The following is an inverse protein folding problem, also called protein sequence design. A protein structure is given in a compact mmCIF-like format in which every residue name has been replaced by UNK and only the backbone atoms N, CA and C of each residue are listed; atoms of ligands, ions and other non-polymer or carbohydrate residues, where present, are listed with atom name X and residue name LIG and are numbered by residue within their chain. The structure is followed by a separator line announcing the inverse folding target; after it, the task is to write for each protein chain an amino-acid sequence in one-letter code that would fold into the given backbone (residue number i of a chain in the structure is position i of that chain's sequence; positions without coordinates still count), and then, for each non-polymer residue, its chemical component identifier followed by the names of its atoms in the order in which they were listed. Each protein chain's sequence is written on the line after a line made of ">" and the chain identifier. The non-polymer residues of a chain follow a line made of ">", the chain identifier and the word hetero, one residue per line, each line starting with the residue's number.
data_IF_784638911446
#
_entry.id   IF_784638911446
#
_cell.length_a   1.000
_cell.length_b   1.000
_cell.length_c   1.000
_cell.angle_alpha   90.00
_cell.angle_beta   90.00
_cell.angle_gamma   90.00
#
_symmetry.space_group_name_H-M   'P 1'
#
loop_
_entity.id
_entity.type
_entity.pdbx_description
1 polymer ?
#
# COMPACT_ATOMS: atom_id res chain seq x y z
N UNK A 1 -10.66 -22.48 -9.22
CA UNK A 1 -9.41 -23.64 -9.54
C UNK A 1 -8.72 -24.03 -8.70
N UNK A 2 -8.52 -25.21 -7.79
CA UNK A 2 -7.14 -25.81 -7.32
C UNK A 2 -6.14 -26.57 -8.38
N UNK A 3 -5.56 -25.52 -9.13
CA UNK A 3 -4.14 -26.11 -9.90
C UNK A 3 -3.33 -26.70 -8.86
N UNK A 4 -2.64 -27.14 -9.03
CA UNK A 4 -1.75 -28.58 -8.62
C UNK A 4 -0.42 -27.86 -8.61
N UNK A 5 -0.16 -26.77 -9.57
CA UNK A 5 0.94 -26.13 -9.52
C UNK A 5 1.00 -24.48 -9.71
N UNK A 6 1.63 -23.33 -9.34
CA UNK A 6 1.46 -22.35 -10.16
C UNK A 6 3.39 -22.32 -10.43
N UNK A 7 3.08 -21.63 -11.69
CA UNK A 7 4.87 -21.62 -12.87
C UNK A 7 4.64 -20.06 -12.92
N UNK A 8 5.79 -19.20 -12.49
CA UNK A 8 6.20 -17.65 -12.50
C UNK A 8 7.53 -18.12 -13.35
N UNK A 9 7.18 -17.77 -14.44
CA UNK A 9 8.30 -17.60 -15.34
C UNK A 9 9.89 -16.78 -15.05
N UNK A 10 9.42 -15.21 -15.33
CA UNK A 10 9.78 -14.16 -15.31
C UNK A 10 9.74 -12.99 -14.26
N UNK A 11 10.33 -11.95 -13.96
CA UNK A 11 9.82 -10.77 -13.22
C UNK A 11 9.99 -9.45 -14.14
N UNK A 12 10.69 -9.51 -15.03
CA UNK A 12 10.76 -8.20 -15.97
C UNK A 12 11.61 -8.38 -17.45
N UNK A 13 11.10 -9.46 -18.11
CA UNK A 13 11.59 -9.77 -19.15
C UNK A 13 11.10 -8.55 -20.40
N UNK A 14 11.68 -7.33 -20.22
CA UNK A 14 11.04 -6.35 -21.65
C UNK A 14 12.09 -6.62 -22.52
N UNK A 15 11.81 -7.39 -23.24
CA UNK A 15 12.76 -7.33 -24.19
C UNK A 15 11.89 -8.85 -25.42
N UNK A 16 12.11 -8.21 -26.90
CA UNK A 16 11.64 -8.90 -28.04
C UNK A 16 13.21 -9.97 -28.29
N UNK A 17 13.40 -10.98 -28.07
CA UNK A 17 14.69 -11.83 -28.45
C UNK A 17 14.79 -12.52 -29.95
N UNK A 18 15.57 -12.05 -30.97
CA UNK A 18 15.69 -12.57 -31.80
C UNK A 18 16.51 -13.62 -31.96
N UNK A 19 16.09 -15.11 -31.72
CA UNK A 19 17.13 -16.22 -31.61
C UNK A 19 17.64 -16.56 -32.99
N UNK A 20 18.56 -16.93 -33.50
CA UNK A 20 19.13 -16.96 -34.99
C UNK A 20 19.01 -18.86 -34.40
N UNK A 21 19.21 -19.82 -35.51
CA UNK A 21 19.40 -21.31 -35.16
C UNK A 21 20.55 -22.16 -35.70
N UNK A 22 21.75 -21.05 -35.65
CA UNK A 22 23.16 -21.21 -36.96
C UNK A 22 23.07 -21.65 -37.87
N UNK A 23 24.50 -21.19 -38.93
CA UNK A 23 23.73 -21.46 -40.19
C UNK A 23 23.51 -22.66 -40.79
N UNK A 24 22.66 -22.49 -41.51
CA UNK A 24 22.04 -23.70 -42.08
C UNK A 24 20.95 -24.48 -41.72
N UNK A 25 20.22 -23.49 -40.46
CA UNK A 25 19.38 -24.61 -39.53
C UNK A 25 18.02 -23.78 -39.38
N UNK A 26 17.09 -24.59 -39.27
CA UNK A 26 15.62 -23.64 -39.56
C UNK A 26 15.08 -24.68 -38.12
N UNK A 27 13.88 -23.29 -37.68
CA UNK A 27 12.61 -24.10 -36.84
C UNK A 27 11.56 -23.52 -37.29
N UNK A 28 10.74 -24.61 -37.27
CA UNK A 28 9.27 -24.12 -37.06
C UNK A 28 8.81 -22.83 -36.38
N UNK A 29 8.57 -21.65 -37.45
CA UNK A 29 8.25 -20.48 -36.44
C UNK A 29 6.94 -20.15 -37.78
N UNK A 30 5.45 -19.58 -36.82
CA UNK A 30 5.14 -18.82 -37.49
C UNK A 30 4.23 -19.82 -38.56
N UNK A 31 3.57 -20.97 -38.56
CA UNK A 31 3.40 -22.09 -39.27
C UNK A 31 4.74 -22.02 -40.51
N UNK A 32 6.17 -21.63 -40.77
CA UNK A 32 6.78 -21.96 -41.66
C UNK A 32 8.13 -22.11 -41.28
N UNK A 33 9.27 -22.29 -42.26
CA UNK A 33 10.53 -22.97 -41.87
C UNK A 33 10.93 -21.51 -41.22
N UNK A 34 11.93 -21.29 -40.83
CA UNK A 34 12.50 -19.62 -40.24
C UNK A 34 14.22 -20.32 -40.03
N UNK A 35 14.86 -18.90 -40.35
CA UNK A 35 16.16 -19.29 -39.79
C UNK A 35 16.68 -18.25 -38.46
N UNK A 36 15.52 -17.95 -37.96
CA UNK A 36 15.59 -17.20 -36.32
C UNK A 36 13.79 -17.40 -35.89
N UNK A 37 13.83 -17.46 -35.01
CA UNK A 37 12.16 -17.16 -33.94
C UNK A 37 12.48 -16.12 -33.13
N UNK A 38 11.79 -14.94 -32.91
CA UNK A 38 10.75 -14.39 -32.06
C UNK A 38 11.02 -14.91 -30.90
N UNK A 39 10.99 -14.82 -29.81
CA UNK A 39 10.54 -15.14 -28.49
C UNK A 39 9.90 -13.58 -27.87
N UNK A 40 8.63 -13.13 -27.92
CA UNK A 40 8.28 -12.05 -27.62
C UNK A 40 6.96 -11.95 -26.41
N UNK A 41 6.90 -10.58 -25.75
CA UNK A 41 5.94 -10.25 -24.73
C UNK A 41 4.86 -9.69 -25.50
N UNK A 42 4.34 -9.83 -26.54
CA UNK A 42 3.57 -9.35 -27.62
C UNK A 42 2.50 -8.82 -27.26
N UNK A 43 1.52 -8.98 -26.45
CA UNK A 43 0.68 -7.95 -25.35
C UNK A 43 0.79 -8.47 -24.49
N UNK A 44 -0.29 -7.45 -23.02
CA UNK A 44 -0.60 -8.09 -22.35
C UNK A 44 -0.97 -8.99 -21.81
N UNK A 45 -1.82 -9.86 -22.85
CA UNK A 45 -2.76 -11.10 -22.80
C UNK A 45 -1.66 -12.27 -22.83
N UNK A 46 -0.45 -12.07 -23.49
CA UNK A 46 0.54 -13.56 -23.88
C UNK A 46 1.74 -12.94 -23.16
N UNK A 47 1.64 -11.78 -21.96
CA UNK A 47 2.55 -12.02 -21.30
C UNK A 47 3.41 -12.84 -20.24
N UNK A 48 4.52 -13.13 -20.13
CA UNK A 48 5.24 -14.09 -19.28
C UNK A 48 5.19 -13.34 -17.94
N UNK A 49 5.64 -12.12 -18.04
CA UNK A 49 6.33 -11.68 -16.63
C UNK A 49 5.30 -11.04 -15.47
N UNK A 50 5.64 -10.80 -14.08
CA UNK A 50 4.70 -10.44 -13.15
C UNK A 50 4.81 -8.91 -12.99
N UNK A 51 5.74 -8.13 -13.03
CA UNK A 51 6.60 -6.72 -13.22
C UNK A 51 5.25 -6.57 -13.43
N UNK A 52 4.68 -4.82 -12.31
CA UNK A 52 3.82 -3.78 -12.01
C UNK A 52 4.55 -3.06 -13.43
N UNK A 53 3.41 -2.23 -14.40
CA UNK A 53 4.13 -1.26 -15.09
C UNK A 53 2.76 0.19 -15.32
N UNK A 54 3.68 0.88 -15.06
CA UNK A 54 2.81 2.54 -15.23
C UNK A 54 2.24 2.53 -16.56
N UNK A 55 0.54 3.02 -16.49
CA UNK A 55 -0.09 2.74 -17.88
C UNK A 55 -0.64 1.62 -18.15
N UNK A 56 0.01 0.57 -18.18
CA UNK A 56 -0.45 -1.01 -18.98
C UNK A 56 -1.41 -1.25 -18.01
N UNK A 57 -0.83 -2.68 -17.81
CA UNK A 57 -2.09 -3.85 -17.12
C UNK A 57 -1.88 -3.18 -15.03
N UNK A 58 -1.19 -1.97 -14.94
CA UNK A 58 -0.80 -1.59 -13.59
C UNK A 58 0.00 -2.73 -12.57
N UNK A 59 -0.33 -3.91 -12.20
CA UNK A 59 0.21 -4.58 -10.57
C UNK A 59 -1.10 -5.38 -11.06
N UNK A 60 -1.82 -5.47 -11.86
CA UNK A 60 -2.80 -7.15 -12.21
C UNK A 60 -2.54 -8.60 -12.30
N UNK A 61 -1.20 -8.43 -12.56
CA UNK A 61 -0.25 -9.55 -12.61
C UNK A 61 0.41 -9.92 -11.11
N UNK A 62 1.21 -9.25 -10.81
CA UNK A 62 1.49 -9.11 -9.48
C UNK A 62 0.33 -9.23 -8.49
N UNK A 63 -0.81 -8.64 -8.28
CA UNK A 63 -2.04 -8.97 -7.26
C UNK A 63 -2.22 -10.50 -7.87
N UNK A 64 -2.80 -11.21 -8.72
CA UNK A 64 -3.21 -12.49 -9.05
C UNK A 64 -2.07 -13.52 -8.43
N UNK A 65 -1.00 -13.14 -8.68
CA UNK A 65 0.20 -14.17 -7.96
C UNK A 65 0.24 -14.03 -6.46
N UNK A 66 -0.04 -12.66 -6.02
CA UNK A 66 0.32 -13.21 -4.22
C UNK A 66 -1.07 -13.43 -4.20
N UNK A 67 -2.47 -13.32 -4.63
CA UNK A 67 -3.64 -14.08 -4.19
C UNK A 67 -3.27 -15.21 -4.36
N UNK A 68 -3.15 -15.45 -6.00
CA UNK A 68 -2.76 -17.48 -6.15
C UNK A 68 -2.02 -18.39 -4.72
N UNK A 69 -0.62 -17.84 -4.58
CA UNK A 69 0.51 -18.09 -3.95
C UNK A 69 -0.07 -18.02 -2.19
N UNK A 70 -1.26 -17.23 -1.69
CA UNK A 70 -1.27 -17.74 -0.72
C UNK A 70 -2.95 -18.17 -0.55
N UNK A 71 -3.31 -18.36 -1.83
CA UNK A 71 -4.29 -19.55 -1.84
C UNK A 71 -3.87 -21.05 -1.60
N UNK A 72 -2.67 -20.87 -2.58
CA UNK A 72 -2.02 -22.16 -2.82
C UNK A 72 -1.16 -22.87 -1.45
N UNK A 73 -0.57 -21.65 -0.74
CA UNK A 73 0.94 -22.07 0.45
C UNK A 73 -0.06 -21.72 1.37
N UNK A 74 -1.06 -21.02 1.76
CA UNK A 74 -1.46 -20.46 2.66
C UNK A 74 -1.08 -19.15 3.16
N UNK A 75 -1.29 -18.40 4.16
CA UNK A 75 -0.91 -17.19 4.87
C UNK A 75 -1.15 -17.44 6.31
N UNK A 76 -0.23 -16.70 7.25
CA UNK A 76 -0.37 -16.81 8.39
C UNK A 76 -1.86 -16.55 9.04
N UNK A 77 -2.24 -16.28 10.09
CA UNK A 77 -3.38 -16.53 10.40
C UNK A 77 -3.15 -14.80 10.93
N UNK A 78 -4.22 -13.92 10.55
CA UNK A 78 -4.17 -12.32 11.25
C UNK A 78 -4.18 -12.63 12.84
N UNK A 79 -3.28 -11.31 13.27
CA UNK A 79 -3.45 -11.13 15.10
C UNK A 79 -4.57 -10.86 14.92
N UNK A 80 -5.15 -10.77 16.28
CA UNK A 80 -6.49 -10.40 16.83
C UNK A 80 -5.83 -9.42 18.28
N UNK A 81 -6.15 -8.09 17.96
CA UNK A 81 -6.07 -7.64 19.04
C UNK A 81 -7.36 -7.58 20.30
N UNK A 82 -7.11 -7.52 21.56
CA UNK A 82 -8.07 -7.41 22.89
C UNK A 82 -7.62 -6.86 23.83
N UNK A 83 -9.27 -6.37 24.42
CA UNK A 83 -9.23 -5.37 25.50
C UNK A 83 -8.94 -3.98 24.97
N UNK A 84 -9.50 -3.21 25.64
CA UNK A 84 -8.87 -1.25 25.77
C UNK A 84 -7.65 -1.20 25.93
N UNK A 85 -6.58 -0.39 24.80
CA UNK A 85 -5.54 0.32 25.26
C UNK A 85 -5.76 1.47 25.02
N UNK A 86 -5.64 2.74 26.71
CA UNK A 86 -5.60 3.74 26.23
C UNK A 86 -4.34 4.58 26.36
N UNK A 87 -4.46 4.93 24.56
CA UNK A 87 -3.04 5.88 24.50
C UNK A 87 -3.51 7.40 24.12
N UNK A 88 -2.94 8.13 24.58
CA UNK A 88 -2.54 9.61 24.88
C UNK A 88 -2.06 10.09 23.56
N UNK A 89 -3.13 11.18 22.39
CA UNK A 89 -2.06 11.73 21.96
C UNK A 89 -1.59 13.20 22.14
N UNK A 90 -0.44 12.80 22.84
CA UNK A 90 0.59 14.09 23.82
C UNK A 90 1.84 14.08 23.09
N UNK A 91 2.36 13.45 22.04
CA UNK A 91 4.11 13.08 21.55
C UNK A 91 4.90 12.40 22.63
N UNK A 92 4.47 11.52 23.49
CA UNK A 92 4.73 10.66 24.39
C UNK A 92 4.74 9.21 23.89
N UNK A 93 5.11 8.64 23.66
CA UNK A 93 5.03 7.34 22.60
C UNK A 93 5.10 6.08 23.81
N UNK A 94 5.06 5.76 25.02
CA UNK A 94 5.20 4.75 26.00
C UNK A 94 4.34 4.31 26.24
N UNK A 95 2.91 4.78 26.09
CA UNK A 95 1.94 3.93 25.99
C UNK A 95 1.73 2.67 25.25
N UNK A 96 2.06 3.06 24.15
CA UNK A 96 1.93 2.70 22.71
C UNK A 96 2.86 0.96 22.73
N UNK A 97 3.87 0.65 23.92
CA UNK A 97 3.93 -0.23 24.48
C UNK A 97 3.11 -1.52 25.19
N UNK A 98 1.99 -0.46 25.67
CA UNK A 98 0.68 -1.99 25.86
C UNK A 98 0.31 -2.71 24.52
N UNK A 99 0.28 -1.89 23.40
CA UNK A 99 0.24 -2.71 21.95
C UNK A 99 0.75 -3.77 21.52
N UNK A 100 0.29 -5.28 21.70
CA UNK A 100 1.39 -5.64 21.05
C UNK A 100 1.35 -6.28 20.44
N UNK A 101 0.31 -5.70 18.67
CA UNK A 101 0.47 -6.11 17.28
C UNK A 101 1.13 -5.08 17.02
N UNK A 102 2.16 -5.57 16.13
CA UNK A 102 2.62 -4.21 14.83
C UNK A 102 2.58 -4.97 13.63
N UNK A 103 2.13 -3.87 13.11
CA UNK A 103 2.03 -3.49 11.23
C UNK A 103 3.42 -3.74 11.03
N UNK A 104 4.51 -4.32 10.49
CA UNK A 104 5.80 -3.97 9.43
C UNK A 104 5.68 -3.85 8.01
N UNK A 105 6.18 -3.03 8.15
CA UNK A 105 6.36 -2.83 6.47
C UNK A 105 8.00 -2.94 6.34
N UNK A 106 8.46 -2.97 4.96
CA UNK A 106 10.13 -3.15 4.33
C UNK A 106 10.87 -1.87 4.67
N UNK A 107 11.51 -1.88 5.24
CA UNK A 107 12.59 -0.76 5.29
C UNK A 107 13.60 -0.29 4.31
N UNK A 108 14.37 0.77 4.25
CA UNK A 108 14.67 1.09 2.95
C UNK A 108 13.81 0.71 1.07
N UNK A 109 12.47 1.49 1.38
CA UNK A 109 11.99 1.60 0.10
C UNK A 109 11.51 2.79 -0.17
N UNK A 110 11.93 3.71 0.42
CA UNK A 110 11.81 5.26 0.46
C UNK A 110 13.53 5.48 -0.74
N UNK A 111 14.20 4.15 -0.85
CA UNK A 111 15.62 4.54 -1.72
C UNK A 111 15.07 5.11 -3.10
N UNK A 112 15.81 6.37 -3.44
CA UNK A 112 15.45 7.37 -4.59
C UNK A 112 15.90 6.46 -6.19
N UNK A 113 15.57 6.89 -6.87
CA UNK A 113 15.84 5.96 -8.27
C UNK A 113 16.03 6.73 -9.32
N UNK A 114 17.23 6.90 -9.80
CA UNK A 114 17.94 7.15 -11.08
C UNK A 114 18.32 5.98 -11.95
N UNK A 115 17.75 5.99 -12.97
CA UNK A 115 18.35 5.12 -13.76
C UNK A 115 17.89 5.02 -15.38
N UNK A 116 19.17 4.49 -16.46
CA UNK A 116 18.98 4.67 -17.49
C UNK A 116 17.46 3.61 -18.28
N UNK A 117 16.68 3.67 -19.01
CA UNK A 117 15.95 3.25 -19.52
C UNK A 117 16.40 2.92 -21.30
N UNK A 118 15.22 1.97 -21.69
CA UNK A 118 15.55 1.59 -23.31
C UNK A 118 15.46 2.82 -24.01
N UNK A 119 16.32 2.84 -25.15
CA UNK A 119 16.18 3.55 -26.22
C UNK A 119 16.51 5.08 -26.11
N UNK A 120 17.16 5.20 -24.52
CA UNK A 120 17.73 6.52 -24.43
C UNK A 120 17.07 7.76 -23.45
N UNK A 121 16.06 6.65 -22.94
CA UNK A 121 14.92 7.68 -21.81
C UNK A 121 15.87 7.27 -20.52
N UNK A 122 15.63 7.90 -19.35
CA UNK A 122 15.62 8.05 -18.22
C UNK A 122 14.84 7.97 -17.43
N UNK A 123 15.19 7.56 -15.89
CA UNK A 123 14.12 7.66 -14.98
C UNK A 123 14.61 8.35 -13.93
N UNK A 124 14.09 9.01 -13.17
CA UNK A 124 13.98 9.63 -11.94
C UNK A 124 13.29 9.64 -11.14
N UNK A 125 13.23 9.49 -9.86
CA UNK A 125 11.99 9.70 -8.70
C UNK A 125 12.69 9.77 -7.39
N UNK A 126 12.67 11.13 -6.79
CA UNK A 126 13.17 11.27 -5.84
C UNK A 126 12.31 11.93 -4.92
N UNK A 127 10.95 10.83 -4.74
CA UNK A 127 9.79 11.61 -3.92
C UNK A 127 9.91 10.64 -2.72
N UNK A 128 10.43 9.65 -2.52
CA UNK A 128 10.88 9.20 -0.81
C UNK A 128 11.27 9.93 0.17
N UNK A 129 10.81 9.70 1.05
CA UNK A 129 10.74 10.50 2.12
C UNK A 129 11.09 10.28 3.78
N UNK A 130 9.67 10.01 4.34
CA UNK A 130 9.39 9.07 5.50
C UNK A 130 9.43 7.58 5.24
N UNK A 131 10.59 7.09 5.77
CA UNK A 131 10.14 5.60 5.27
C UNK A 131 9.37 4.41 6.65
N UNK A 132 8.48 4.64 6.37
CA UNK A 132 7.62 3.72 7.44
C UNK A 132 7.55 2.48 7.66
N UNK A 133 8.03 2.03 8.98
CA UNK A 133 8.60 0.69 8.93
C UNK A 133 7.71 0.28 10.10
N UNK A 134 7.38 0.60 10.86
CA UNK A 134 6.01 -0.02 12.09
C UNK A 134 4.93 0.85 12.01
N UNK A 135 3.65 0.32 12.17
CA UNK A 135 2.23 1.04 12.42
C UNK A 135 1.85 -0.15 13.50
N UNK A 136 1.11 0.67 14.60
CA UNK A 136 0.01 -0.04 15.30
C UNK A 136 -1.22 0.77 15.36
N UNK A 137 -2.42 0.14 16.18
CA UNK A 137 -3.87 0.77 16.26
C UNK A 137 -3.88 0.11 17.64
N UNK A 138 -4.58 1.07 18.35
CA UNK A 138 -5.32 0.98 19.46
C UNK A 138 -6.95 0.95 19.32
N UNK A 139 -7.73 0.97 20.72
CA UNK A 139 -9.18 1.23 20.79
C UNK A 139 -9.17 1.04 22.02
N UNK A 140 -10.13 2.09 22.03
CA UNK A 140 -10.62 2.46 23.33
C UNK A 140 -12.34 2.38 23.24
N UNK A 141 -13.60 3.00 24.41
CA UNK A 141 -14.43 2.98 24.05
C UNK A 141 -14.93 4.57 23.13
N UNK A 142 -13.94 5.25 23.15
CA UNK A 142 -13.84 6.80 22.97
C UNK A 142 -13.19 6.93 21.42
N UNK A 143 -12.20 5.96 20.69
CA UNK A 143 -11.49 6.70 19.74
C UNK A 143 -10.57 4.98 19.80
N UNK A 144 -10.35 5.13 18.24
CA UNK A 144 -9.28 4.36 17.46
C UNK A 144 -8.35 5.27 17.34
N UNK A 145 -6.77 5.04 18.04
CA UNK A 145 -5.78 5.29 17.43
C UNK A 145 -4.76 4.48 16.67
N UNK A 146 -4.32 5.64 16.28
CA UNK A 146 -2.60 4.93 15.17
C UNK A 146 -1.40 5.49 15.36
N UNK A 147 -0.62 5.00 15.52
CA UNK A 147 1.07 5.02 15.61
C UNK A 147 1.36 4.86 14.39
N UNK A 148 2.62 5.32 14.03
CA UNK A 148 3.15 4.81 12.66
C UNK A 148 4.88 5.93 12.94
N UNK A 149 5.99 4.63 13.06
CA UNK A 149 7.00 5.10 13.38
C UNK A 149 8.00 4.64 11.77
N UNK A 150 8.96 5.82 11.75
CA UNK A 150 9.60 5.95 10.20
C UNK A 150 11.10 5.33 10.88
N UNK A 151 11.75 4.85 9.54
CA UNK A 151 13.45 4.61 9.90
C UNK A 151 14.62 5.39 10.58
N UNK A 152 14.27 6.78 10.07
CA UNK A 152 14.57 8.05 10.59
C UNK A 152 14.12 9.24 10.94
N UNK A 153 14.38 10.29 11.61
CA UNK A 153 13.15 11.20 11.78
C UNK A 153 12.71 12.20 11.18
N UNK A 154 11.47 12.42 11.45
CA UNK A 154 9.88 12.68 10.67
C UNK A 154 10.66 14.02 9.83
N UNK A 155 9.89 14.08 8.54
CA UNK A 155 10.08 15.35 7.81
C UNK A 155 8.73 16.66 8.32
N UNK A 156 8.82 17.75 7.95
CA UNK A 156 8.29 18.94 8.71
C UNK A 156 6.28 18.34 7.97
N UNK A 157 5.97 18.57 9.59
CA UNK A 157 4.50 18.67 8.73
C UNK A 157 3.36 19.76 7.97
N UNK A 158 4.17 20.67 7.42
CA UNK A 158 3.76 21.13 6.71
C UNK A 158 4.09 21.27 4.62
N UNK A 159 5.07 19.52 4.73
CA UNK A 159 4.88 19.52 3.51
C UNK A 159 3.80 18.60 2.67
N UNK A 160 3.53 18.90 1.72
CA UNK A 160 2.52 18.07 1.48
C UNK A 160 2.31 16.15 1.46
N UNK A 161 1.19 16.07 1.31
CA UNK A 161 0.92 14.54 1.80
C UNK A 161 1.65 13.94 2.42
N UNK A 162 1.86 14.60 3.98
CA UNK A 162 2.55 13.90 4.99
C UNK A 162 2.13 13.08 5.75
N UNK A 163 2.48 11.93 5.84
CA UNK A 163 2.19 10.94 6.41
C UNK A 163 0.40 10.92 6.57
N UNK A 164 0.19 10.49 5.41
CA UNK A 164 -1.13 10.18 5.23
C UNK A 164 -1.87 8.47 5.93
N UNK A 165 -3.23 8.53 6.28
CA UNK A 165 -3.48 7.55 6.83
C UNK A 165 -5.17 7.21 6.13
N UNK A 166 -5.00 5.90 5.17
CA UNK A 166 -6.46 6.04 4.38
C UNK A 166 -6.77 4.84 5.17
N UNK A 167 -7.89 4.35 5.19
CA UNK A 167 -9.16 3.23 6.45
C UNK A 167 -10.08 3.52 5.76
N UNK A 168 -10.19 1.68 5.70
CA UNK A 168 -11.25 1.16 4.41
C UNK A 168 -12.50 0.62 6.43
N UNK A 169 -13.46 1.45 6.82
CA UNK A 169 -13.61 1.55 7.85
C UNK A 169 -15.12 0.18 7.91
N UNK A 170 -15.43 0.19 7.03
CA UNK A 170 -16.72 -1.00 6.97
C UNK A 170 -15.96 -2.25 6.40
N UNK A 171 -14.64 -2.58 5.66
CA UNK A 171 -14.08 -3.76 5.72
C UNK A 171 -15.33 -3.88 3.71
N UNK A 172 -15.25 -3.22 3.43
CA UNK A 172 -16.10 -2.91 2.29
C UNK A 172 -15.46 -2.60 0.82
N UNK A 173 -14.79 -3.09 -0.06
CA UNK A 173 -14.26 -2.51 -1.05
C UNK A 173 -14.89 -1.99 -2.05
N UNK A 174 -16.36 -2.39 -2.05
CA UNK A 174 -17.25 -1.45 -2.96
C UNK A 174 -17.24 -0.45 -2.73
N UNK A 175 -17.39 -0.05 -1.35
CA UNK A 175 -17.34 1.80 -0.84
C UNK A 175 -16.46 2.18 -0.92
N UNK A 176 -16.34 3.59 -0.51
CA UNK A 176 -15.34 4.48 -0.02
C UNK A 176 -14.55 4.69 -1.66
N UNK A 177 -13.84 5.17 -1.14
CA UNK A 177 -12.39 5.58 -2.54
C UNK A 177 -11.49 4.29 -2.64
N UNK A 178 -11.97 3.59 -3.79
CA UNK A 178 -11.06 2.17 -3.79
C UNK A 178 -11.27 1.25 -2.63
N UNK A 179 -12.29 1.02 -1.64
CA UNK A 179 -12.07 0.60 -0.54
C UNK A 179 -12.85 1.52 0.61
N UNK A 180 -11.28 2.81 0.24
CA UNK A 180 -10.98 3.96 1.91
C UNK A 180 -12.28 4.47 1.98
N UNK A 181 -12.77 4.74 3.35
CA UNK A 181 -13.88 5.50 3.51
C UNK A 181 -13.60 6.55 4.37
N UNK A 182 -12.14 6.47 4.73
CA UNK A 182 -11.52 8.15 5.13
C UNK A 182 -10.23 8.29 4.81
N UNK A 183 -9.72 9.10 4.99
CA UNK A 183 -8.80 10.16 4.25
C UNK A 183 -8.09 10.57 5.33
N UNK A 184 -7.26 10.54 6.19
CA UNK A 184 -6.82 11.12 7.11
C UNK A 184 -5.23 11.86 7.26
N UNK A 185 -5.27 13.39 8.08
CA UNK A 185 -3.57 13.92 7.43
C UNK A 185 -3.47 14.79 6.25
N UNK A 186 -4.56 14.41 5.11
CA UNK A 186 -4.76 15.31 4.03
C UNK A 186 -4.12 17.46 4.56
N UNK A 187 -4.96 17.34 5.44
CA UNK A 187 -5.40 18.68 5.83
C UNK A 187 -4.42 18.97 7.25
N UNK A 188 -2.82 19.14 7.24
CA UNK A 188 -2.53 19.19 8.85
C UNK A 188 -3.33 20.52 9.41
N UNK A 189 -3.52 20.89 10.23
CA UNK A 189 -3.93 22.22 10.81
C UNK A 189 -2.84 23.00 11.29
N UNK A 190 -2.06 22.14 12.62
CA UNK A 190 -0.89 22.72 13.04
C UNK A 190 0.04 21.65 13.61
N UNK A 191 0.88 21.39 14.70
CA UNK A 191 1.66 20.52 14.93
C UNK A 191 0.66 19.90 16.04
N UNK A 192 0.16 19.92 16.40
CA UNK A 192 -1.08 19.47 17.96
C UNK A 192 -2.25 18.80 17.08
N UNK A 193 -3.02 19.00 15.54
CA UNK A 193 -4.17 18.64 14.85
C UNK A 193 -4.12 18.87 13.92
N UNK A 194 -5.07 17.70 12.90
CA UNK A 194 -5.42 17.79 11.54
C UNK A 194 -6.84 17.41 11.38
N UNK A 195 -6.65 16.76 10.00
CA UNK A 195 -8.24 16.74 9.72
C UNK A 195 -8.40 15.03 9.29
N UNK A 196 -9.69 14.64 9.23
CA UNK A 196 -10.37 13.43 8.61
C UNK A 196 -11.04 13.95 7.99
N UNK A 197 -11.09 13.51 6.69
CA UNK A 197 -12.05 13.33 5.35
C UNK A 197 -12.65 12.13 5.35
N UNK A 198 -14.32 12.30 4.93
CA UNK A 198 -14.51 11.23 4.34
C UNK A 198 -14.91 11.18 2.82
N UNK A 199 -15.46 9.67 2.44
CA UNK A 199 -15.80 9.96 0.72
C UNK A 199 -16.83 10.05 0.77
N UNK A 200 -17.07 10.89 -0.43
CA UNK A 200 -18.31 11.30 -1.07
C UNK A 200 -18.68 10.59 -2.29
N UNK A 201 -19.00 9.34 -2.18
CA UNK A 201 -19.43 8.70 -3.37
C UNK A 201 -20.82 9.59 -4.50
N UNK A 202 -21.35 10.10 -3.85
CA UNK A 202 -22.55 10.93 -5.06
C UNK A 202 -21.61 12.52 -5.53
N UNK A 203 -20.66 12.83 -4.91
CA UNK A 203 -20.17 13.43 -5.37
C UNK A 203 -18.89 13.31 -5.88
N UNK A 204 -18.27 12.25 -6.46
CA UNK A 204 -17.35 11.84 -6.42
C UNK A 204 -15.85 12.08 -5.97
N UNK A 205 -15.69 12.28 -4.30
CA UNK A 205 -14.72 13.29 -3.84
C UNK A 205 -15.05 13.12 -2.08
N UNK A 206 -13.83 13.74 -1.82
CA UNK A 206 -13.42 13.43 0.00
C UNK A 206 -14.02 14.98 0.01
N UNK A 207 -14.94 14.81 1.49
CA UNK A 207 -15.34 15.67 1.90
C UNK A 207 -14.90 15.95 3.34
N UNK A 208 -14.45 16.85 4.27
CA UNK A 208 -14.50 17.00 5.48
C UNK A 208 -15.76 16.67 6.59
N UNK A 209 -14.73 15.84 7.64
CA UNK A 209 -15.91 14.98 8.53
C UNK A 209 -15.64 15.32 10.23
N UNK A 210 -14.14 15.52 10.29
CA UNK A 210 -13.52 15.64 11.44
C UNK A 210 -12.07 16.51 11.58
N UNK A 211 -11.85 17.15 12.70
CA UNK A 211 -10.54 17.57 13.49
C UNK A 211 -10.18 16.49 14.28
N UNK A 212 -9.24 16.15 14.61
CA UNK A 212 -8.60 15.49 15.32
C UNK A 212 -7.44 15.35 15.93
N UNK A 213 -7.01 14.81 16.99
CA UNK A 213 -5.43 15.16 17.78
C UNK A 213 -4.56 14.65 17.16
N UNK A 214 -3.52 15.18 16.66
CA UNK A 214 -2.46 14.55 15.79
C UNK A 214 -0.81 14.69 16.89
N UNK A 215 0.00 14.08 17.33
CA UNK A 215 1.51 15.02 18.09
C UNK A 215 2.73 13.74 16.90
N UNK A 216 3.65 14.20 17.01
CA UNK A 216 4.40 14.00 16.48
C UNK A 216 5.54 14.16 17.34
N UNK A 217 6.95 13.22 16.88
CA UNK A 217 8.44 13.43 17.62
C UNK A 217 9.53 12.62 17.55
N UNK A 218 10.86 13.22 16.53
CA UNK A 218 11.43 12.02 16.39
C UNK A 218 10.87 11.67 15.03
N UNK A 219 10.78 10.35 15.43
CA UNK A 219 10.46 9.17 14.43
C UNK A 219 9.50 8.96 14.12
N UNK A 220 8.33 9.44 15.07
CA UNK A 220 6.68 8.21 15.57
C UNK A 220 6.12 9.65 15.71
N UNK A 221 4.75 9.28 14.73
CA UNK A 221 3.28 10.22 15.05
C UNK A 221 2.44 8.89 14.90
N UNK A 222 1.62 9.62 16.00
CA UNK A 222 0.15 9.73 16.56
C UNK A 222 -0.91 10.06 16.41
N UNK A 223 -1.89 10.00 16.22
CA UNK A 223 -3.59 10.34 15.98
C UNK A 223 -4.48 9.63 16.50
N UNK A 224 -5.37 10.35 16.51
CA UNK A 224 -6.84 9.47 16.95
C UNK A 224 -8.08 9.84 16.65
N UNK A 225 -8.81 8.75 15.73
CA UNK A 225 -10.01 8.90 15.62
C UNK A 225 -11.28 9.07 16.52
N UNK A 226 -12.67 9.44 15.77
CA UNK A 226 -13.53 8.90 17.16
C UNK A 226 -14.34 7.48 16.62
N UNK A 227 -14.77 7.27 17.81
CA UNK A 227 -14.79 5.69 17.32
C UNK A 227 -15.85 5.61 16.53
N UNK A 228 -16.84 6.52 16.51
CA UNK A 228 -18.49 5.99 15.60
C UNK A 228 -18.05 6.26 14.22
N UNK A 229 -16.75 6.87 13.97
CA UNK A 229 -16.30 6.83 12.40
C UNK A 229 -15.89 5.58 11.84
N UNK A 230 -15.82 4.63 12.81
CA UNK A 230 -16.08 3.21 12.81
C UNK A 230 -17.37 1.76 12.78
N UNK A 231 -18.19 2.61 13.23
CA UNK A 231 -19.78 2.26 12.38
C UNK A 231 -19.80 2.18 14.28
N UNK A 232 -21.26 1.24 14.51
CA UNK A 232 -21.55 1.31 15.36
C UNK A 232 -20.84 0.72 16.94
N UNK A 233 -20.81 0.77 17.92
CA UNK A 233 -20.00 0.50 19.37
C UNK A 233 -20.55 -1.41 18.87
N UNK A 234 -19.40 -1.56 18.75
CA UNK A 234 -19.73 -3.20 18.98
C UNK A 234 -18.57 -4.06 19.87
N UNK A 235 -18.85 -5.28 20.58
CA UNK A 235 -17.77 -6.61 21.08
C UNK A 235 -16.28 -6.86 20.42
N UNK A 236 -16.58 -6.51 19.00
CA UNK A 236 -15.44 -6.84 18.01
C UNK A 236 -15.32 -5.21 16.81
N UNK A 237 -14.07 -5.12 16.16
CA UNK A 237 -13.97 -4.27 15.58
C UNK A 237 -13.21 -4.96 14.60
N UNK A 238 -13.65 -4.57 12.92
CA UNK A 238 -12.92 -5.20 11.80
C UNK A 238 -12.53 -3.79 10.90
N UNK A 239 -11.55 -3.58 10.80
CA UNK A 239 -11.16 -2.51 9.55
C UNK A 239 -9.58 -2.61 8.53
N UNK A 240 -9.76 -1.67 7.66
CA UNK A 240 -8.13 -2.29 7.02
C UNK A 240 -8.02 -0.65 7.09
N UNK A 241 -6.34 -0.50 6.80
CA UNK A 241 -5.38 0.68 6.72
C UNK A 241 -4.02 0.45 6.03
N UNK A 242 -4.21 1.67 5.54
CA UNK A 242 -2.77 1.71 4.71
C UNK A 242 -2.38 3.15 5.53
N UNK A 243 -1.16 3.41 5.58
CA UNK A 243 -0.64 4.70 5.58
C UNK A 243 0.43 4.83 4.78
N UNK A 244 0.52 6.24 4.32
CA UNK A 244 1.48 6.56 3.19
C UNK A 244 1.87 7.99 3.15
N UNK A 245 3.33 7.92 3.15
CA UNK A 245 3.95 9.38 2.52
C UNK A 245 4.29 9.80 1.64
N UNK A 246 3.99 11.21 1.28
CA UNK A 246 4.20 11.87 -0.08
C UNK A 246 4.28 11.19 -1.56
N UNK A 247 2.92 10.59 -1.52
CA UNK A 247 2.35 9.75 -2.85
C UNK A 247 2.31 11.25 -3.84
N UNK A 248 2.29 11.15 -5.06
CA UNK A 248 2.79 12.38 -6.01
C UNK A 248 0.92 13.19 -6.08
N UNK A 249 0.17 11.94 -6.05
CA UNK A 249 -1.33 12.36 -6.58
C UNK A 249 -2.22 11.05 -5.70
N UNK A 250 -3.29 11.67 -5.59
CA UNK A 250 -4.49 10.53 -4.99
C UNK A 250 -5.32 10.06 -6.21
N UNK A 251 -5.04 10.10 -7.24
CA UNK A 251 -5.97 9.85 -8.20
C UNK A 251 -6.44 8.14 -8.07
N UNK A 252 -6.01 7.28 -7.86
CA UNK A 252 -6.16 5.45 -8.10
C UNK A 252 -5.25 5.16 -7.41
N UNK A 253 -5.40 3.71 -6.43
CA UNK A 253 -4.16 3.03 -5.73
C UNK A 253 -3.20 2.94 -6.58
N UNK A 254 -2.88 3.12 -7.55
CA UNK A 254 -1.51 2.88 -7.90
C UNK A 254 -0.51 4.14 -7.96
N UNK A 255 -1.48 5.27 -7.76
CA UNK A 255 -0.58 6.23 -7.30
C UNK A 255 0.17 5.97 -6.03
N UNK A 256 -0.18 5.13 -4.61
CA UNK A 256 0.93 4.40 -3.38
C UNK A 256 1.48 3.60 -4.23
N UNK A 257 2.07 3.15 -5.35
CA UNK A 257 3.00 2.42 -6.06
C UNK A 257 4.50 3.02 -6.58
N UNK A 258 4.37 4.45 -6.75
CA UNK A 258 5.58 4.95 -7.34
C UNK A 258 6.16 5.66 -6.67
N UNK A 259 5.14 6.82 -6.06
CA UNK A 259 5.79 7.72 -5.60
C UNK A 259 6.00 8.15 -3.84
N UNK A 260 7.02 8.33 -3.40
CA UNK A 260 6.95 8.28 -1.47
C UNK A 260 7.38 7.17 -1.20
N UNK A 261 6.41 7.03 -0.38
CA UNK A 261 6.50 5.62 0.73
C UNK A 261 5.12 5.21 0.91
N UNK A 262 4.65 3.79 0.80
CA UNK A 262 3.58 3.11 1.12
C UNK A 262 3.79 1.79 2.12
N UNK A 263 2.81 1.96 2.83
CA UNK A 263 2.62 1.20 4.00
C UNK A 263 1.62 0.59 4.80
N UNK A 264 1.13 -0.83 4.44
CA UNK A 264 2.54 -2.02 3.59
C UNK A 264 2.55 -1.52 1.86
N UNK A 265 3.82 -1.57 1.71
CA UNK A 265 4.23 -1.67 0.09
C UNK A 265 2.76 -1.44 -0.86
N UNK A 266 3.27 -0.82 -2.15
CA UNK A 266 1.79 -0.48 -2.81
C UNK A 266 0.14 -0.46 -2.60
N UNK A 267 -0.80 -1.08 -3.04
CA UNK A 267 -1.96 -1.37 -2.25
C UNK A 267 -1.99 -2.56 -1.42
N UNK A 268 -1.68 -2.73 -0.54
CA UNK A 268 -1.96 -4.16 0.13
C UNK A 268 -2.03 -3.03 1.30
N UNK A 269 -2.67 -3.72 2.10
CA UNK A 269 -3.84 -3.16 3.03
C UNK A 269 -3.26 -4.23 4.53
N UNK A 270 -3.23 -3.66 5.56
CA UNK A 270 -3.21 -3.85 6.95
C UNK A 270 -4.65 -4.35 7.37
N UNK A 271 -5.08 -5.36 7.89
CA UNK A 271 -5.94 -6.01 8.55
C UNK A 271 -6.04 -6.17 9.80
N UNK A 272 -6.86 -5.01 10.38
CA UNK A 272 -7.16 -4.97 11.36
C UNK A 272 -8.34 -6.06 12.24
N UNK A 273 -8.19 -6.51 13.32
CA UNK A 273 -8.80 -7.51 14.11
C UNK A 273 -8.91 -6.89 15.59
N UNK A 274 -10.13 -6.32 16.22
CA UNK A 274 -10.26 -6.14 17.74
C UNK A 274 -11.51 -7.29 18.24
N UNK A 275 -10.91 -7.43 19.28
CA UNK A 275 -12.79 -7.72 20.56
C UNK A 275 -11.97 -7.24 21.83
N UNK A 276 -13.31 -6.93 22.40
CA UNK A 276 -13.22 -6.33 23.42
C UNK A 276 -12.72 -6.99 24.86
N UNK A 277 -12.45 -8.44 24.77
CA UNK A 277 -12.43 -9.62 25.25
C UNK A 277 -11.46 -10.62 24.70
#
# INVERSE_FOLDING_TARGET
>A
MNPPFLYINDWNEWTAGKYSRGEGQTTDFMRRKSNYSFVDQYNPEFNRCIHPMRGGYTDNYYMQMAQNIRRYKGARPLPVNTGAVDVAVDGAFDDWKAVAVEYRDTAGDTTHRDHKGYGGLHYTNTSGRNDIVTCKAAVNAAQVAFLAETAAGLTPHTDPNWMLLLVDADQNHDTGWFGYDLLVNRKVVDEKTTTVERWDAAAGAWADAATVPLRYAGKSLELALPRDLFGPAAAELAFDFHWCDNPAELKDPISLCTDGDSAPNRRFNYRFLWKAE
#
